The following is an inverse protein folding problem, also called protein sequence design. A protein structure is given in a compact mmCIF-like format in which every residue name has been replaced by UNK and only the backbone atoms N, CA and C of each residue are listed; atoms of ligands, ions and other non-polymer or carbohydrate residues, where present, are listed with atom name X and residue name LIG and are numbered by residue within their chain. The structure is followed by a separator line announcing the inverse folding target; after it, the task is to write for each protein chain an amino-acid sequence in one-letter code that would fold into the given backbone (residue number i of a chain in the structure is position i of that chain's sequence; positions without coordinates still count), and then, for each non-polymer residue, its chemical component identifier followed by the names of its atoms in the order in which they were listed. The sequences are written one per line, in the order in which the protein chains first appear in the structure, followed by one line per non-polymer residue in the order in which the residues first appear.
data_IF_201215193161
#
_entry.id   IF_201215193161
#
_cell.length_a   1.000
_cell.length_b   1.000
_cell.length_c   1.000
_cell.angle_alpha   90.00
_cell.angle_beta   90.00
_cell.angle_gamma   90.00
#
_symmetry.space_group_name_H-M   'P 1'
#
loop_
_entity.id
_entity.type
_entity.pdbx_description
1 polymer ?
#
# COMPACT_ATOMS: atom_id res chain seq x y z
N UNK A 1 14.08 13.06 -10.68
CA UNK A 1 13.99 13.56 -9.57
C UNK A 1 13.28 13.15 -8.22
N UNK A 2 11.94 13.59 -8.73
CA UNK A 2 10.64 13.13 -8.41
C UNK A 2 10.02 11.98 -8.26
N UNK A 3 9.88 11.02 -8.78
CA UNK A 3 9.67 9.51 -8.69
C UNK A 3 10.51 8.90 -7.99
N UNK A 4 11.69 8.92 -8.24
CA UNK A 4 12.97 8.42 -7.03
C UNK A 4 12.30 8.54 -5.49
N UNK A 5 11.93 9.66 -5.76
CA UNK A 5 11.62 10.14 -4.05
C UNK A 5 9.86 9.67 -3.54
N UNK A 6 9.08 9.15 -4.68
CA UNK A 6 7.82 8.66 -4.50
C UNK A 6 8.36 7.43 -3.92
N UNK A 7 9.11 5.98 -4.92
CA UNK A 7 9.86 5.21 -4.94
C UNK A 7 10.01 4.93 -3.53
N UNK A 8 11.34 5.58 -3.17
CA UNK A 8 12.09 5.71 -1.63
C UNK A 8 11.13 6.09 -0.83
N UNK A 9 10.14 6.33 -0.59
CA UNK A 9 8.46 6.82 0.60
C UNK A 9 8.51 5.28 0.94
N UNK A 10 7.75 5.06 -0.35
CA UNK A 10 6.78 3.63 -0.83
C UNK A 10 7.88 2.56 -0.06
N UNK A 11 8.95 2.53 -0.24
CA UNK A 11 10.35 1.69 -0.18
C UNK A 11 9.90 1.84 1.41
N UNK A 12 10.23 3.11 1.80
CA UNK A 12 10.57 3.00 3.96
C UNK A 12 9.16 2.70 4.43
N UNK A 13 7.41 2.85 3.63
CA UNK A 13 6.23 2.40 4.10
C UNK A 13 6.87 0.85 4.49
N UNK A 14 7.18 0.09 3.54
CA UNK A 14 6.97 -1.60 3.07
C UNK A 14 8.10 -2.00 4.70
N UNK A 15 9.29 -1.38 4.29
CA UNK A 15 10.57 -1.74 5.08
C UNK A 15 9.92 -0.89 6.83
N UNK A 16 8.92 -0.68 6.89
CA UNK A 16 8.15 -0.01 8.43
C UNK A 16 7.27 -1.44 8.87
N UNK A 17 6.28 -1.53 7.57
CA UNK A 17 5.64 -3.18 8.35
C UNK A 17 6.72 -4.02 8.10
N UNK A 18 7.70 -4.07 7.24
CA UNK A 18 8.45 -5.40 7.81
C UNK A 18 8.87 -5.71 9.18
N UNK A 19 9.22 -4.46 9.44
CA UNK A 19 9.78 -4.54 10.91
C UNK A 19 8.56 -4.85 12.01
N UNK A 20 7.67 -4.23 11.49
CA UNK A 20 6.28 -4.74 12.67
C UNK A 20 5.74 -6.44 12.71
N UNK A 21 6.09 -6.87 11.34
CA UNK A 21 5.44 -8.02 10.93
C UNK A 21 4.38 -8.31 10.42
N UNK A 22 4.36 -6.87 9.82
CA UNK A 22 3.09 -6.91 9.03
C UNK A 22 3.15 -7.11 7.72
N UNK A 23 4.41 -6.70 6.94
CA UNK A 23 4.65 -7.66 5.80
C UNK A 23 5.66 -8.22 5.40
N UNK A 24 5.70 -9.58 4.98
CA UNK A 24 7.16 -10.56 4.84
C UNK A 24 8.44 -9.34 4.14
N UNK A 25 9.01 -10.66 5.00
CA UNK A 25 10.54 -9.86 4.90
C UNK A 25 10.83 -10.44 3.97
N UNK A 26 10.79 -11.03 2.94
CA UNK A 26 11.35 -11.58 1.98
C UNK A 26 11.06 -10.90 0.79
N UNK A 27 10.54 -9.59 0.74
CA UNK A 27 10.25 -8.92 -0.08
C UNK A 27 11.13 -7.68 -0.01
N UNK A 28 11.89 -7.42 -1.38
CA UNK A 28 12.84 -6.52 -1.45
C UNK A 28 12.09 -4.97 -1.46
N UNK A 29 11.72 -4.17 -0.34
CA UNK A 29 10.87 -2.76 0.14
C UNK A 29 11.33 -2.18 -1.66
N UNK A 30 12.57 -1.51 -1.99
CA UNK A 30 12.43 -1.23 -3.28
C UNK A 30 12.03 -1.61 -4.76
N UNK A 31 11.80 -2.73 -5.18
CA UNK A 31 11.34 -2.94 -5.90
C UNK A 31 9.49 -3.40 -5.46
N UNK A 32 9.71 -3.64 -4.33
CA UNK A 32 7.82 -3.33 -3.86
C UNK A 32 7.24 -1.82 -4.13
N UNK A 33 8.25 -0.87 -3.69
CA UNK A 33 7.61 -0.02 -3.34
C UNK A 33 7.57 0.98 -5.10
N UNK A 34 8.49 0.51 -5.55
CA UNK A 34 8.57 0.37 -7.48
C UNK A 34 7.35 0.10 -7.80
N UNK A 35 6.95 -0.88 -7.47
CA UNK A 35 5.62 -1.76 -8.32
C UNK A 35 4.39 -1.02 -7.73
N UNK A 36 4.50 -0.93 -6.28
CA UNK A 36 3.29 0.24 -5.90
C UNK A 36 3.01 1.29 -6.30
N UNK A 37 3.87 2.30 -6.79
CA UNK A 37 4.02 3.64 -7.00
C UNK A 37 3.79 3.32 -8.62
N UNK A 38 4.27 2.46 -9.32
CA UNK A 38 3.96 2.25 -10.82
C UNK A 38 2.77 1.78 -11.03
N UNK A 39 1.94 1.15 -10.47
CA UNK A 39 0.62 -0.03 -10.60
C UNK A 39 -0.47 1.73 -10.14
N UNK A 40 -0.17 1.83 -9.30
CA UNK A 40 -0.88 3.16 -8.59
C UNK A 40 -1.32 4.22 -9.66
N UNK A 41 -0.01 4.73 -10.64
CA UNK A 41 -0.01 5.72 -11.94
C UNK A 41 -1.00 5.32 -12.99
N UNK A 42 -0.77 4.01 -13.09
CA UNK A 42 -1.39 3.23 -14.20
C UNK A 42 -2.76 3.32 -14.20
N UNK A 43 -2.77 2.76 -12.95
CA UNK A 43 -4.48 2.53 -12.42
C UNK A 43 -5.22 3.82 -12.71
N UNK A 44 -4.52 4.75 -11.73
CA UNK A 44 -5.13 6.53 -11.56
C UNK A 44 -5.26 6.80 -13.05
N UNK A 45 -4.66 6.24 -14.01
CA UNK A 45 -4.67 7.25 -15.79
C UNK A 45 -5.81 6.45 -15.96
N UNK A 46 -5.60 5.13 -15.74
CA UNK A 46 -6.91 4.34 -16.62
C UNK A 46 -8.10 5.08 -15.66
N UNK A 47 -8.88 4.95 -14.36
CA UNK A 47 -9.99 5.44 -13.98
C UNK A 47 -10.34 6.93 -14.60
N UNK A 48 -8.85 7.58 -14.96
CA UNK A 48 -9.53 9.12 -14.83
C UNK A 48 -9.82 9.21 -16.74
N UNK A 49 -9.81 8.26 -17.14
CA UNK A 49 -9.72 8.06 -19.03
C UNK A 49 -10.90 7.55 -19.10
N UNK A 50 -11.52 7.07 -18.14
CA UNK A 50 -13.35 6.27 -18.77
C UNK A 50 -13.91 7.60 -19.16
N UNK A 51 -14.88 7.30 -19.81
CA UNK A 51 -16.07 8.19 -20.20
C UNK A 51 -16.74 8.26 -18.70
N UNK A 52 -16.79 7.55 -18.24
CA UNK A 52 -17.89 7.99 -16.49
C UNK A 52 -16.90 7.71 -15.38
N UNK A 53 -16.59 8.74 -14.90
CA UNK A 53 -15.38 8.54 -13.72
C UNK A 53 -16.20 7.81 -12.69
N UNK A 54 -15.17 7.32 -11.97
CA UNK A 54 -16.05 5.87 -10.90
C UNK A 54 -15.60 7.05 -9.91
N UNK A 55 -16.60 6.65 -8.54
CA UNK A 55 -16.40 7.69 -7.36
C UNK A 55 -14.93 7.49 -6.60
N UNK A 56 -14.79 8.61 -6.52
CA UNK A 56 -13.35 8.45 -5.45
C UNK A 56 -13.31 7.84 -4.88
N UNK A 57 -13.87 7.47 -3.51
CA UNK A 57 -14.08 6.56 -2.75
C UNK A 57 -13.83 5.05 -3.12
N UNK A 58 -14.85 5.12 -3.91
CA UNK A 58 -14.69 3.26 -4.56
C UNK A 58 -12.92 2.73 -5.33
N UNK A 59 -12.76 4.30 -5.80
CA UNK A 59 -11.06 4.16 -6.49
C UNK A 59 -10.27 3.93 -5.21
N UNK A 60 -10.06 4.52 -4.53
CA UNK A 60 -9.57 4.49 -3.17
C UNK A 60 -9.41 3.40 -2.59
N UNK A 61 -10.29 2.95 -2.18
CA UNK A 61 -10.80 1.01 -1.55
C UNK A 61 -10.40 0.22 -2.48
N UNK A 62 -10.80 0.26 -3.73
CA UNK A 62 -10.35 -0.80 -4.73
C UNK A 62 -8.49 -0.61 -4.79
N UNK A 63 -7.56 0.87 -5.21
CA UNK A 63 -6.53 0.73 -4.83
C UNK A 63 -5.99 0.56 -3.77
N UNK A 64 -6.56 0.56 -2.40
CA UNK A 64 -5.95 -0.24 -1.53
C UNK A 64 -5.80 -1.52 -0.96
N UNK A 65 -7.21 -2.27 -1.39
CA UNK A 65 -7.22 -3.35 -1.45
C UNK A 65 -5.65 -4.39 -2.33
N UNK A 66 -5.90 -3.73 -3.31
CA UNK A 66 -4.83 -3.92 -4.69
C UNK A 66 -3.43 -4.02 -3.61
N UNK A 67 -3.06 -2.70 -3.26
CA UNK A 67 -1.73 -2.61 -2.98
C UNK A 67 -1.35 -3.56 -1.81
N UNK A 68 -2.71 -3.92 -0.47
CA UNK A 68 -2.35 -4.35 0.76
C UNK A 68 -2.29 -6.49 -0.18
N UNK A 69 -2.45 -6.60 -0.67
CA UNK A 69 -2.91 -7.97 -1.77
C UNK A 69 -1.30 -8.14 -2.26
N UNK A 70 -0.92 -7.05 -3.07
CA UNK A 70 0.27 -6.98 -3.31
C UNK A 70 1.39 -6.92 -2.96
N UNK A 71 1.93 -6.23 -1.62
CA UNK A 71 2.76 -6.12 -0.90
C UNK A 71 2.06 -7.48 0.28
N UNK A 72 1.58 -8.35 0.13
CA UNK A 72 1.29 -9.47 1.13
C UNK A 72 1.09 -8.93 2.56
N UNK A 73 0.38 -7.92 2.90
CA UNK A 73 0.18 -7.43 4.12
C UNK A 73 -0.78 -7.78 4.85
N UNK A 74 -0.36 -8.95 5.81
CA UNK A 74 -0.71 -9.71 6.85
C UNK A 74 -1.73 -8.62 8.08
N UNK A 75 -3.21 -8.73 8.55
CA UNK A 75 -3.27 -7.58 9.06
C UNK A 75 -3.18 -7.91 10.70
N UNK A 76 -2.34 -6.66 11.17
CA UNK A 76 -1.97 -6.91 12.27
C UNK A 76 -3.03 -7.76 13.51
N UNK A 77 -2.34 -8.83 14.34
CA UNK A 77 -3.20 -9.23 15.61
C UNK A 77 -3.01 -7.67 16.64
N UNK A 78 -4.89 -6.86 16.54
CA UNK A 78 -5.00 -6.07 17.28
C UNK A 78 -4.33 -6.30 18.77
N UNK A 79 -3.39 -4.91 18.50
CA UNK A 79 -2.10 -5.22 19.96
C UNK A 79 -3.15 -4.45 21.16
N UNK A 80 -3.55 -5.34 21.96
CA UNK A 80 -4.17 -5.24 23.13
C UNK A 80 -5.62 -4.92 23.66
N UNK A 81 -6.31 -6.14 23.05
CA UNK A 81 -7.91 -5.91 23.65
C UNK A 81 -7.55 -6.51 25.54
N UNK A 82 -6.50 -5.54 25.68
CA UNK A 82 -5.58 -5.92 27.70
C UNK A 82 -5.35 -4.80 28.04
N UNK A 83 -5.82 -4.22 29.27
CA UNK A 83 -5.20 -3.23 30.07
C UNK A 83 -6.31 -1.78 29.88
N UNK A 84 -7.96 -1.87 29.67
CA UNK A 84 -8.52 -0.26 30.38
C UNK A 84 -9.42 -1.02 30.72
N UNK A 85 -9.87 -2.09 31.20
CA UNK A 85 -11.16 -2.93 32.60
C UNK A 85 -10.60 -3.03 33.75
N UNK A 86 -10.25 -2.17 34.55
CA UNK A 86 -9.70 -2.06 35.57
C UNK A 86 -10.27 -1.16 36.47
#
# INVERSE_FOLDING_TARGET
RRLARQIAGAAASVAWGQRNGEIPADLDPGLAGAMVVGGFRQALGTALARPARPPEAWLVEELWRLVVAAVRCIPAVPRGEAAWRS
#
